data_IF_337699231094
#
_entry.id   IF_337699231094
#
_cell.length_a   1.000
_cell.length_b   1.000
_cell.length_c   1.000
_cell.angle_alpha   90.00
_cell.angle_beta   90.00
_cell.angle_gamma   90.00
#
_symmetry.space_group_name_H-M   'P 1'
#
loop_
_entity.id
_entity.type
_entity.pdbx_description
1 polymer ?
#
# COMPACT_ATOMS: atom_id res chain seq x y z
N UNK A 1 -11.73 27.94 -33.85
CA UNK A 1 -11.51 28.60 -32.41
C UNK A 1 -11.72 27.70 -31.58
N UNK A 2 -12.10 26.63 -31.38
CA UNK A 2 -12.06 25.22 -30.77
C UNK A 2 -10.81 24.40 -30.86
N UNK A 3 -10.05 24.29 -31.99
CA UNK A 3 -8.85 23.73 -32.43
C UNK A 3 -7.66 24.44 -31.40
N UNK A 4 -7.80 26.09 -31.29
CA UNK A 4 -6.50 26.63 -30.52
C UNK A 4 -6.54 26.35 -28.88
N UNK A 5 -7.57 26.57 -28.71
CA UNK A 5 -8.46 26.00 -27.20
C UNK A 5 -7.83 25.45 -26.40
N UNK A 6 -7.93 23.98 -27.25
CA UNK A 6 -7.67 22.63 -27.43
C UNK A 6 -6.13 22.40 -27.60
N UNK A 7 -5.30 23.21 -28.30
CA UNK A 7 -4.12 23.14 -28.09
C UNK A 7 -3.44 23.58 -27.15
N UNK A 8 -3.76 25.07 -26.61
CA UNK A 8 -3.78 25.61 -25.49
C UNK A 8 -3.76 24.96 -24.14
N UNK A 9 -5.04 24.33 -23.88
CA UNK A 9 -5.02 23.14 -23.02
C UNK A 9 -4.40 22.21 -22.48
N UNK A 10 -3.62 21.45 -23.37
CA UNK A 10 -2.92 20.41 -23.94
C UNK A 10 -1.31 21.02 -23.16
N UNK A 11 -1.39 22.12 -24.11
CA UNK A 11 0.27 22.57 -23.64
C UNK A 11 0.23 23.14 -21.89
N UNK A 12 -0.88 23.80 -21.57
CA UNK A 12 -0.79 24.12 -19.71
C UNK A 12 -1.19 22.71 -18.88
N UNK A 13 -1.85 21.50 -19.37
CA UNK A 13 -1.37 20.00 -19.00
C UNK A 13 -0.02 19.68 -18.71
N UNK A 14 0.64 19.71 -19.95
CA UNK A 14 1.96 19.77 -19.57
C UNK A 14 3.00 20.35 -18.75
N UNK A 15 2.88 21.46 -19.21
CA UNK A 15 3.78 22.17 -18.24
C UNK A 15 3.63 21.88 -16.94
N UNK A 16 1.94 21.44 -16.09
CA UNK A 16 2.26 21.28 -15.13
C UNK A 16 2.49 19.44 -14.70
N UNK A 17 2.81 18.85 -15.53
CA UNK A 17 3.25 17.25 -15.57
C UNK A 17 4.42 17.53 -15.42
N UNK A 18 5.19 18.27 -16.22
CA UNK A 18 6.72 18.32 -15.99
C UNK A 18 7.20 19.22 -15.46
N UNK A 19 6.37 20.11 -14.11
CA UNK A 19 6.86 20.49 -13.03
C UNK A 19 6.90 19.46 -11.89
N UNK A 20 5.61 18.95 -12.12
CA UNK A 20 5.62 17.34 -11.31
C UNK A 20 6.45 16.81 -11.23
N UNK A 21 6.89 16.09 -12.35
CA UNK A 21 7.96 15.39 -12.80
C UNK A 21 9.95 16.01 -12.22
N UNK A 22 10.10 16.85 -12.30
CA UNK A 22 10.76 17.95 -12.01
C UNK A 22 10.72 17.71 -10.37
N UNK A 23 9.74 17.80 -9.75
CA UNK A 23 9.55 18.34 -8.23
C UNK A 23 10.00 16.37 -7.89
N UNK A 24 9.17 15.52 -8.24
CA UNK A 24 9.40 14.36 -7.97
C UNK A 24 10.90 14.06 -7.67
N UNK A 25 11.51 14.34 -9.14
CA UNK A 25 13.23 13.77 -9.33
C UNK A 25 14.01 14.56 -8.03
N UNK A 26 13.56 15.66 -7.86
CA UNK A 26 14.58 16.72 -6.80
C UNK A 26 14.43 15.93 -5.69
N UNK A 27 13.13 15.42 -5.15
CA UNK A 27 12.95 14.99 -4.09
C UNK A 27 13.12 13.72 -3.69
N UNK A 28 13.16 12.71 -5.16
CA UNK A 28 13.85 11.53 -5.37
C UNK A 28 15.32 11.42 -4.38
N UNK A 29 16.17 12.59 -5.48
CA UNK A 29 17.66 12.75 -5.46
C UNK A 29 17.95 13.47 -3.94
N UNK A 30 16.93 13.94 -3.03
CA UNK A 30 17.13 14.23 -1.76
C UNK A 30 16.99 13.13 -0.66
N UNK A 31 16.59 11.87 -1.72
CA UNK A 31 16.62 10.61 -0.84
C UNK A 31 15.14 10.83 -0.23
N UNK A 32 14.19 11.21 -0.56
CA UNK A 32 12.77 10.93 -0.07
C UNK A 32 12.13 9.56 -0.95
N UNK A 33 11.70 8.60 -0.12
CA UNK A 33 11.37 7.69 -0.25
C UNK A 33 9.53 7.20 -0.36
N UNK A 34 9.07 7.57 -1.96
CA UNK A 34 8.03 7.68 -2.09
C UNK A 34 7.07 6.15 -1.16
N UNK A 35 5.61 6.25 -1.64
CA UNK A 35 4.98 5.11 -1.31
C UNK A 35 5.35 4.12 -0.02
N UNK A 36 4.78 3.17 0.24
CA UNK A 36 4.53 1.92 1.25
C UNK A 36 6.08 1.69 1.15
N UNK A 37 6.51 1.47 2.46
CA UNK A 37 7.90 1.17 2.83
C UNK A 37 7.55 -0.27 2.87
N UNK A 38 8.64 -0.78 2.50
CA UNK A 38 9.15 -2.15 2.86
C UNK A 38 9.01 -2.54 4.10
N UNK A 39 8.53 -3.70 4.29
CA UNK A 39 7.60 -3.77 6.05
C UNK A 39 6.92 -3.14 6.77
N UNK A 40 6.55 -1.99 6.08
CA UNK A 40 5.96 -0.89 6.88
C UNK A 40 3.96 -2.04 7.05
N UNK A 41 3.58 -2.51 8.02
CA UNK A 41 2.81 -3.45 7.91
C UNK A 41 1.62 -2.73 9.28
N UNK A 42 1.34 -1.51 9.64
CA UNK A 42 0.45 -0.77 10.68
C UNK A 42 -0.61 -1.47 10.71
N UNK A 43 -1.28 -1.89 9.89
CA UNK A 43 -2.85 -2.67 10.24
C UNK A 43 -2.88 -4.33 10.39
N UNK A 44 -2.12 -4.69 9.92
CA UNK A 44 -1.61 -6.07 10.09
C UNK A 44 -0.82 -6.62 11.03
N UNK A 45 0.01 -5.75 11.67
CA UNK A 45 0.99 -5.93 13.06
C UNK A 45 -0.38 -6.02 14.56
N UNK A 46 -0.93 -4.29 13.80
CA UNK A 46 -1.89 -4.25 14.92
C UNK A 46 -2.92 -5.52 14.89
N UNK A 47 -3.67 -5.98 14.17
CA UNK A 47 -4.03 -6.61 14.02
C UNK A 47 -4.00 -8.53 14.49
N UNK A 48 -2.38 -8.60 14.32
CA UNK A 48 -1.81 -9.63 14.51
C UNK A 48 -2.39 -10.72 15.94
N UNK A 49 -2.23 -10.08 17.29
CA UNK A 49 -2.81 -10.95 18.04
C UNK A 49 -4.04 -11.44 17.58
N UNK A 50 -4.82 -10.59 17.76
CA UNK A 50 -6.30 -11.35 17.03
C UNK A 50 -6.67 -12.66 15.86
N UNK A 51 -5.82 -11.76 14.90
CA UNK A 51 -5.87 -13.13 13.72
C UNK A 51 -5.00 -14.26 14.54
N UNK A 52 -4.11 -14.48 15.21
CA UNK A 52 -3.72 -15.50 15.70
C UNK A 52 -4.62 -16.14 16.56
N UNK A 53 -5.36 -15.57 17.46
CA UNK A 53 -6.65 -15.84 17.93
C UNK A 53 -7.61 -16.85 17.94
N UNK A 54 -8.09 -16.03 16.61
CA UNK A 54 -8.82 -16.39 15.68
C UNK A 54 -8.56 -17.82 15.07
N UNK A 55 -6.87 -17.92 14.61
CA UNK A 55 -6.93 -18.87 13.61
C UNK A 55 -6.57 -20.27 15.05
N UNK A 56 -6.07 -19.98 16.21
CA UNK A 56 -5.92 -21.02 17.28
C UNK A 56 -7.47 -21.25 17.68
N UNK A 57 -8.62 -20.41 17.26
CA UNK A 57 -10.07 -20.99 17.87
C UNK A 57 -10.11 -22.07 16.20
N UNK A 58 -9.84 -22.43 15.54
CA UNK A 58 -10.05 -23.36 14.26
C UNK A 58 -10.75 -22.21 12.89
N UNK A 59 -11.26 -21.30 13.00
CA UNK A 59 -11.73 -20.48 11.70
C UNK A 59 -10.67 -20.35 11.11
N UNK A 60 -11.49 -20.59 9.34
CA UNK A 60 -10.54 -20.99 8.35
C UNK A 60 -9.90 -19.47 7.95
N UNK A 61 -8.72 -19.05 7.43
CA UNK A 61 -8.52 -17.87 7.44
C UNK A 61 -8.79 -17.35 6.17
N UNK A 62 -9.88 -17.57 4.99
CA UNK A 62 -10.98 -16.59 4.72
C UNK A 62 -12.05 -16.16 5.81
N UNK A 63 -12.18 -16.91 6.83
CA UNK A 63 -13.39 -16.46 7.61
C UNK A 63 -12.67 -15.46 8.49
N UNK A 64 -11.46 -15.73 9.14
CA UNK A 64 -10.68 -14.90 9.54
C UNK A 64 -10.72 -13.35 8.86
N UNK A 65 -10.00 -13.26 8.05
CA UNK A 65 -10.01 -12.21 6.55
C UNK A 65 -10.99 -11.34 6.66
N UNK A 66 -12.35 -11.68 6.64
CA UNK A 66 -13.52 -11.39 6.86
C UNK A 66 -13.93 -10.28 8.39
N UNK A 67 -13.78 -11.27 8.79
CA UNK A 67 -14.01 -10.87 10.66
C UNK A 67 -13.03 -9.67 10.56
N UNK A 68 -11.54 -9.44 10.15
CA UNK A 68 -11.02 -8.47 10.68
C UNK A 68 -10.85 -7.72 9.49
N UNK A 69 -11.47 -7.80 8.51
CA UNK A 69 -11.00 -6.95 7.32
C UNK A 69 -9.62 -7.05 7.03
N UNK A 70 -9.31 -7.62 6.90
CA UNK A 70 -7.88 -8.18 5.65
C UNK A 70 -8.31 -9.44 4.97
N UNK A 71 -7.18 -9.26 3.78
CA UNK A 71 -6.89 -10.10 2.78
C UNK A 71 -6.80 -11.52 3.23
N UNK A 72 -6.91 -12.82 2.56
CA UNK A 72 -7.10 -13.86 3.12
C UNK A 72 -5.03 -13.76 3.16
N UNK A 73 -4.27 -13.44 2.02
CA UNK A 73 -2.90 -13.66 1.59
C UNK A 73 -2.43 -12.52 3.01
N UNK A 74 -2.90 -11.23 3.61
CA UNK A 74 -2.18 -11.18 4.38
C UNK A 74 -2.63 -11.68 5.93
N UNK A 75 -3.77 -12.45 6.07
CA UNK A 75 -3.55 -13.19 7.44
C UNK A 75 -2.75 -14.16 7.12
N UNK A 76 -2.33 -15.05 6.09
CA UNK A 76 -1.44 -16.16 5.59
C UNK A 76 -0.27 -15.40 5.99
N UNK A 77 0.46 -14.27 5.54
CA UNK A 77 1.83 -13.66 5.83
C UNK A 77 1.77 -14.03 7.77
N UNK A 78 0.72 -12.96 8.13
CA UNK A 78 0.81 -13.08 9.61
C UNK A 78 1.14 -14.71 10.44
N UNK A 79 0.31 -15.52 10.11
CA UNK A 79 0.70 -16.70 10.56
C UNK A 79 2.18 -17.46 10.07
N UNK A 80 2.28 -16.83 9.11
CA UNK A 80 3.69 -17.30 8.69
C UNK A 80 4.92 -16.53 9.31
N UNK A 81 4.88 -15.64 9.50
CA UNK A 81 5.14 -14.69 10.04
C UNK A 81 5.48 -15.89 11.73
N UNK A 82 4.60 -15.31 12.26
CA UNK A 82 4.62 -15.85 13.70
C UNK A 82 5.02 -17.07 14.05
N UNK A 83 5.16 -17.80 12.73
CA UNK A 83 5.50 -19.38 12.81
C UNK A 83 7.19 -19.25 12.68
N UNK A 84 7.66 -18.52 11.78
CA UNK A 84 9.06 -18.15 11.82
C UNK A 84 9.47 -17.29 12.72
N UNK A 85 9.24 -16.91 13.50
CA UNK A 85 9.78 -15.46 14.90
C UNK A 85 9.58 -17.30 15.86
N UNK A 86 8.60 -17.82 16.38
CA UNK A 86 8.51 -18.61 17.41
C UNK A 86 8.84 -20.03 16.69
N UNK A 87 10.29 -20.91 16.72
CA UNK A 87 10.27 -21.47 16.00
C UNK A 87 9.56 -23.36 16.80
#
# INVERSE_FOLDING_TARGET
>A
MASVMSALAEFEGDLLRERVRSGVAAAQARGVVFGRRPGQRTKSDRLAPKVLELVSAGHSYRQVGRLVNLSKNTVLDIVKRSRSENP
#
